data_IF_488952287210
#
_entry.id   IF_488952287210
#
_cell.length_a   1.000
_cell.length_b   1.000
_cell.length_c   1.000
_cell.angle_alpha   90.00
_cell.angle_beta   90.00
_cell.angle_gamma   90.00
#
_symmetry.space_group_name_H-M   'P 1'
#
loop_
_entity.id
_entity.type
_entity.pdbx_description
1 polymer ?
#
# COMPACT_ATOMS: atom_id res chain seq x y z
N UNK A 1 6.46 1.93 50.56
CA UNK A 1 6.49 1.57 49.40
C UNK A 1 6.46 3.39 48.66
N UNK A 2 7.54 3.38 48.01
CA UNK A 2 7.95 4.20 47.28
C UNK A 2 7.11 4.43 46.04
N UNK A 3 6.43 4.80 45.50
CA UNK A 3 6.16 4.71 44.35
C UNK A 3 6.66 6.27 42.97
N UNK A 4 7.43 5.44 41.94
CA UNK A 4 7.92 5.97 40.91
C UNK A 4 7.08 6.81 39.89
N UNK A 5 6.73 7.51 39.68
CA UNK A 5 5.74 8.01 38.73
C UNK A 5 7.00 8.32 37.13
N UNK A 6 6.52 6.82 36.48
CA UNK A 6 6.99 7.07 35.08
C UNK A 6 6.19 8.02 33.85
N UNK A 7 7.06 8.88 33.25
CA UNK A 7 6.63 9.84 32.70
C UNK A 7 6.11 9.01 31.34
N UNK A 8 5.14 8.16 30.40
CA UNK A 8 4.88 7.88 29.28
C UNK A 8 5.13 9.18 28.37
N UNK A 9 5.77 8.65 26.77
CA UNK A 9 6.24 9.27 25.96
C UNK A 9 5.20 10.71 25.78
N UNK A 10 5.39 11.21 25.61
CA UNK A 10 4.88 12.68 25.01
C UNK A 10 3.60 12.84 24.10
N UNK A 11 2.33 13.01 24.76
CA UNK A 11 1.21 13.16 23.59
C UNK A 11 1.62 14.44 22.68
N UNK A 12 0.62 13.88 21.36
CA UNK A 12 1.34 14.27 20.34
C UNK A 12 0.21 15.68 19.94
N UNK A 13 0.74 16.60 19.63
CA UNK A 13 0.28 18.03 19.54
C UNK A 13 -0.90 17.45 19.08
N UNK A 14 -2.08 18.69 19.59
CA UNK A 14 -3.11 18.06 18.49
C UNK A 14 -2.99 19.27 16.99
N UNK A 15 -3.27 18.33 16.25
CA UNK A 15 -3.36 18.51 14.61
C UNK A 15 -2.16 17.98 13.96
N UNK A 16 -0.85 17.63 14.40
CA UNK A 16 0.20 17.15 13.73
C UNK A 16 -0.11 15.67 13.27
N UNK A 17 0.05 15.31 12.17
CA UNK A 17 -0.08 13.71 11.50
C UNK A 17 0.88 13.22 11.93
N UNK A 18 1.01 12.26 12.51
CA UNK A 18 1.86 11.65 12.87
C UNK A 18 1.99 9.89 11.67
N UNK A 19 2.25 9.79 10.76
CA UNK A 19 2.90 8.62 10.18
C UNK A 19 2.71 7.79 10.92
N UNK A 20 1.52 6.48 10.32
CA UNK A 20 1.61 5.21 11.38
C UNK A 20 2.37 4.23 10.74
N UNK A 21 2.98 3.06 10.86
CA UNK A 21 3.44 1.94 10.67
C UNK A 21 2.93 1.81 9.43
N UNK A 22 1.73 1.88 9.08
CA UNK A 22 1.09 1.11 7.93
C UNK A 22 1.02 2.05 7.05
N UNK A 23 1.35 3.73 7.29
CA UNK A 23 1.65 3.97 5.72
C UNK A 23 3.29 3.88 5.41
N UNK A 24 3.67 4.00 6.50
CA UNK A 24 5.65 3.52 6.47
C UNK A 24 5.55 2.49 4.82
N UNK A 25 4.36 0.90 6.09
CA UNK A 25 4.16 -0.28 4.95
C UNK A 25 3.87 -0.31 2.88
N UNK A 26 2.77 1.06 3.42
CA UNK A 26 2.44 1.53 1.81
C UNK A 26 3.25 1.87 1.30
N UNK A 27 4.35 2.67 1.62
CA UNK A 27 5.20 3.78 0.81
C UNK A 27 6.06 2.39 0.09
N UNK A 28 6.67 1.23 1.24
CA UNK A 28 7.13 0.26 0.66
C UNK A 28 6.62 -0.54 -0.39
N UNK A 29 5.86 -0.85 -0.30
CA UNK A 29 4.80 -1.94 -1.22
C UNK A 29 5.47 -1.70 -2.39
N UNK A 30 5.42 -2.50 -3.36
CA UNK A 30 5.46 -2.75 -4.64
C UNK A 30 4.53 -1.96 -5.78
N UNK A 31 3.47 -2.36 -5.24
CA UNK A 31 1.84 -2.05 -5.65
C UNK A 31 1.10 -1.83 -4.93
N UNK A 32 -0.10 -0.82 -4.84
CA UNK A 32 -1.33 -0.59 -4.27
C UNK A 32 -2.25 -0.67 -4.88
N UNK A 33 -3.23 -1.60 -3.94
CA UNK A 33 -4.44 -1.55 -4.81
C UNK A 33 -5.83 -0.53 -4.52
N UNK A 34 -5.44 0.20 -5.52
CA UNK A 34 -6.56 1.55 -5.19
C UNK A 34 -8.18 1.64 -5.40
N UNK A 35 -8.32 0.92 -6.49
CA UNK A 35 -9.58 0.37 -7.09
C UNK A 35 -10.19 -1.24 -6.98
N UNK A 36 -11.18 -1.63 -6.36
CA UNK A 36 -11.56 -2.72 -6.54
C UNK A 36 -13.32 -2.85 -7.68
N UNK A 37 -13.27 -2.82 -8.62
CA UNK A 37 -14.38 -2.90 -9.52
C UNK A 37 -14.93 -4.16 -10.09
N UNK A 38 -15.20 -4.54 -11.26
CA UNK A 38 -15.39 -6.14 -12.07
C UNK A 38 -13.62 -6.58 -12.08
N UNK A 39 -12.49 -5.56 -11.97
CA UNK A 39 -10.95 -5.67 -12.26
C UNK A 39 -10.53 -4.99 -10.88
N UNK A 40 -8.97 -5.08 -10.59
CA UNK A 40 -8.60 -4.46 -9.52
C UNK A 40 -7.46 -3.17 -10.29
N UNK A 41 -7.95 -2.19 -9.75
CA UNK A 41 -6.29 -1.01 -10.17
C UNK A 41 -5.30 -0.66 -9.24
N UNK A 42 -4.28 -1.01 -10.21
CA UNK A 42 -2.96 -1.19 -8.80
C UNK A 42 -2.58 0.50 -9.21
N UNK A 43 -1.94 0.81 -8.24
CA UNK A 43 -0.83 1.95 -8.40
C UNK A 43 0.49 1.15 -7.87
N UNK A 44 1.37 1.39 -9.10
CA UNK A 44 2.80 1.19 -9.29
C UNK A 44 3.89 2.18 -8.23
N UNK A 45 4.13 1.97 -7.04
CA UNK A 45 4.98 2.52 -6.43
C UNK A 45 6.04 2.54 -6.81
N UNK A 46 7.24 2.06 -7.37
CA UNK A 46 8.14 1.24 -8.05
C UNK A 46 8.08 1.57 -9.34
N UNK A 47 9.35 1.90 -10.43
CA UNK A 47 8.83 1.54 -11.83
C UNK A 47 9.42 0.22 -12.52
N UNK A 48 7.92 -0.80 -11.96
CA UNK A 48 7.69 -1.94 -12.29
C UNK A 48 7.00 -1.66 -14.09
N UNK A 49 7.45 -3.15 -15.11
CA UNK A 49 7.13 -3.16 -15.97
C UNK A 49 6.65 -4.41 -16.10
N UNK A 50 5.02 -4.70 -16.30
CA UNK A 50 4.41 -5.45 -15.67
C UNK A 50 3.36 -5.94 -17.65
N UNK A 51 3.87 -6.86 -18.32
CA UNK A 51 3.10 -7.13 -19.54
C UNK A 51 2.73 -8.77 -19.44
N UNK A 52 0.95 -9.19 -19.91
CA UNK A 52 0.51 -10.09 -19.88
C UNK A 52 -0.55 -10.46 -20.15
N UNK A 53 -1.22 -11.13 -20.49
CA UNK A 53 -2.56 -11.27 -20.42
C UNK A 53 -3.87 -10.73 -19.18
N UNK A 54 -4.61 -9.89 -19.55
CA UNK A 54 -5.28 -10.10 -18.38
C UNK A 54 -4.70 -8.34 -17.57
N UNK A 55 -3.74 -7.62 -17.77
CA UNK A 55 -3.10 -6.80 -17.62
C UNK A 55 -3.15 -5.55 -18.50
N UNK A 56 -4.15 -4.50 -18.19
CA UNK A 56 -3.84 -3.75 -19.18
C UNK A 56 -3.66 -2.03 -18.59
N UNK A 57 -2.46 -1.45 -19.03
CA UNK A 57 -1.61 -0.31 -18.65
C UNK A 57 -2.72 0.59 -18.57
N UNK A 58 -3.01 1.72 -18.20
CA UNK A 58 -3.82 2.79 -17.85
C UNK A 58 -2.50 3.86 -18.10
N UNK A 59 -1.92 3.94 -16.90
CA UNK A 59 -1.25 5.63 -17.06
C UNK A 59 0.38 4.45 -16.89
N UNK A 60 1.35 5.36 -16.64
CA UNK A 60 2.76 4.83 -16.64
C UNK A 60 2.64 4.17 -15.17
N UNK A 61 1.91 5.10 -13.97
CA UNK A 61 1.54 4.13 -12.57
C UNK A 61 0.39 3.29 -12.51
N UNK A 62 -0.14 3.01 -13.56
CA UNK A 62 -1.44 2.76 -12.98
C UNK A 62 -1.96 1.41 -14.12
N UNK A 63 -2.18 0.02 -13.80
CA UNK A 63 -2.41 -0.61 -14.27
C UNK A 63 -3.94 -0.87 -13.74
N UNK A 64 -5.14 -1.88 -14.76
CA UNK A 64 -5.74 -2.15 -14.29
C UNK A 64 -5.65 -4.10 -14.91
N UNK A 65 -6.34 -4.88 -14.07
CA UNK A 65 -5.68 -6.35 -13.57
C UNK A 65 -7.24 -6.97 -13.55
N UNK A 66 -6.72 -8.40 -13.80
CA UNK A 66 -8.04 -9.30 -13.85
C UNK A 66 -7.38 -10.03 -12.69
N UNK A 67 -8.53 -11.01 -11.87
CA UNK A 67 -8.32 -11.95 -10.87
C UNK A 67 -7.12 -12.51 -11.17
N UNK A 68 -7.29 -13.54 -12.09
CA UNK A 68 -6.41 -14.26 -12.63
C UNK A 68 -4.61 -13.67 -12.81
N UNK A 69 -4.81 -12.56 -12.91
CA UNK A 69 -3.54 -11.72 -13.27
C UNK A 69 -3.27 -11.29 -11.46
N UNK A 70 -3.86 -10.54 -11.10
CA UNK A 70 -3.78 -9.96 -10.03
C UNK A 70 -3.27 -11.29 -8.90
N UNK A 71 -3.73 -12.35 -8.55
CA UNK A 71 -2.99 -13.25 -8.14
C UNK A 71 -1.91 -14.23 -8.78
N UNK A 72 -1.56 -14.26 -9.66
CA UNK A 72 -0.19 -14.24 -10.37
C UNK A 72 0.91 -13.38 -10.08
N UNK A 73 0.33 -12.06 -9.72
CA UNK A 73 1.07 -10.81 -8.88
C UNK A 73 0.90 -10.70 -7.88
N UNK A 74 0.20 -11.25 -7.12
CA UNK A 74 0.78 -11.41 -5.41
C UNK A 74 1.65 -12.62 -5.24
N UNK A 75 1.88 -13.23 -5.81
CA UNK A 75 2.90 -14.19 -5.41
C UNK A 75 4.37 -13.74 -6.31
N UNK A 76 4.50 -12.67 -7.19
CA UNK A 76 6.20 -11.96 -7.64
C UNK A 76 6.46 -10.70 -6.75
N UNK A 77 5.08 -9.70 -6.53
CA UNK A 77 5.06 -8.79 -5.40
C UNK A 77 4.39 -8.50 -4.59
N UNK A 78 5.47 -7.44 -3.79
CA UNK A 78 4.65 -7.05 -1.99
C UNK A 78 3.18 -5.96 -2.53
N UNK A 79 1.84 -6.09 -2.76
CA UNK A 79 0.51 -5.79 -3.04
C UNK A 79 0.00 -5.61 -1.49
N UNK A 80 -0.78 -3.93 -1.13
CA UNK A 80 -0.84 -4.07 -0.25
C UNK A 80 -2.24 -2.97 -0.62
N UNK A 81 -3.36 -2.59 -0.03
CA UNK A 81 -4.33 -2.20 -0.18
C UNK A 81 -4.75 -0.70 0.29
N UNK A 82 -4.89 0.21 -0.79
CA UNK A 82 -5.07 1.70 -0.24
C UNK A 82 -6.77 1.88 -0.95
N UNK A 83 -7.44 1.51 0.00
CA UNK A 83 -8.76 1.88 -0.27
C UNK A 83 -9.53 2.49 0.98
#
# INVERSE_FOLDING_TARGET
MKATIVMTKDAIKKGEYKETSLDVQKKQADMLVVAIDDKYTLWLNKPITVKGRGIKKVNEKTIVVTDNAFDKLKTQYSIMFDL
#
